data_IF_118048740201
#
_entry.id   IF_118048740201
#
_cell.length_a   1.000
_cell.length_b   1.000
_cell.length_c   1.000
_cell.angle_alpha   90.00
_cell.angle_beta   90.00
_cell.angle_gamma   90.00
#
_symmetry.space_group_name_H-M   'P 1'
#
loop_
_entity.id
_entity.type
_entity.pdbx_description
1 polymer ?
#
# COMPACT_ATOMS: atom_id res chain seq x y z
N UNK A 1 -17.99 -0.24 10.45
CA UNK A 1 -17.26 1.16 10.87
C UNK A 1 -15.61 0.07 10.51
N UNK A 2 -14.77 0.46 9.31
CA UNK A 2 -13.95 0.38 9.00
C UNK A 2 -13.36 1.08 10.32
N UNK A 3 -12.75 0.43 11.40
CA UNK A 3 -11.34 1.22 12.11
C UNK A 3 -10.28 1.22 11.35
N UNK A 4 -9.70 1.91 11.84
CA UNK A 4 -8.11 2.63 11.55
C UNK A 4 -7.41 0.75 11.27
N UNK A 5 -6.45 0.78 10.04
CA UNK A 5 -5.90 -0.20 9.43
C UNK A 5 -4.84 -0.91 10.26
N UNK A 6 -4.22 -2.14 10.85
CA UNK A 6 -3.46 -2.49 11.10
C UNK A 6 -1.79 -1.41 11.47
N UNK A 7 -1.84 -0.88 10.26
CA UNK A 7 -0.72 -0.18 9.23
C UNK A 7 -0.98 0.92 9.01
N UNK A 8 -1.78 1.75 9.72
CA UNK A 8 -2.10 3.18 9.47
C UNK A 8 -0.90 3.91 9.74
N UNK A 9 -0.70 3.80 11.21
CA UNK A 9 0.08 5.09 11.98
C UNK A 9 1.76 4.35 10.80
N UNK A 10 1.91 3.85 10.68
CA UNK A 10 3.75 3.15 9.89
C UNK A 10 3.11 3.51 8.54
N UNK A 11 1.91 3.68 7.82
CA UNK A 11 2.25 4.08 6.70
C UNK A 11 1.76 5.93 6.39
N UNK A 12 1.33 6.62 7.69
CA UNK A 12 1.67 7.85 7.92
C UNK A 12 3.14 8.36 8.07
N UNK A 13 3.59 7.19 8.82
CA UNK A 13 4.89 8.37 9.16
C UNK A 13 5.72 7.89 7.84
N UNK A 14 5.68 7.05 6.98
CA UNK A 14 6.31 6.69 5.59
C UNK A 14 5.56 7.67 4.63
N UNK A 15 5.06 8.10 4.45
CA UNK A 15 4.19 9.20 4.07
C UNK A 15 4.69 10.84 3.98
N UNK A 16 4.85 11.05 5.13
CA UNK A 16 4.77 12.36 6.23
C UNK A 16 7.12 12.46 5.66
N UNK A 17 7.33 11.45 6.16
CA UNK A 17 8.84 11.21 6.24
C UNK A 17 9.38 11.59 4.58
N UNK A 18 8.94 10.98 3.83
CA UNK A 18 8.94 10.67 2.15
C UNK A 18 8.55 12.22 1.45
N UNK A 19 7.50 12.65 2.29
CA UNK A 19 6.91 14.22 1.62
C UNK A 19 6.06 13.37 -0.25
N UNK A 20 5.76 12.48 0.43
CA UNK A 20 4.96 11.99 -0.92
C UNK A 20 3.75 12.00 -0.80
N UNK A 21 3.06 12.37 -2.33
CA UNK A 21 1.18 12.65 -1.92
C UNK A 21 0.55 11.55 -1.68
N UNK A 22 0.98 10.10 -1.77
CA UNK A 22 0.62 9.42 -1.55
C UNK A 22 1.37 8.44 -1.10
N UNK A 23 1.08 6.86 0.07
CA UNK A 23 1.41 5.86 -0.23
C UNK A 23 1.09 4.51 0.41
N UNK A 24 1.52 3.02 -0.52
CA UNK A 24 0.96 1.79 -0.21
C UNK A 24 2.13 1.25 0.26
N UNK A 25 1.79 0.33 1.74
CA UNK A 25 2.30 -0.17 2.55
C UNK A 25 2.22 -1.31 2.66
N UNK A 26 3.58 -2.43 2.39
CA UNK A 26 2.69 -3.61 2.04
C UNK A 26 3.54 -4.37 3.42
N UNK A 27 3.03 -4.94 3.83
CA UNK A 27 4.04 -5.74 5.49
C UNK A 27 4.06 -7.53 5.40
N UNK A 28 5.05 -7.76 5.01
CA UNK A 28 5.36 -9.39 5.04
C UNK A 28 5.68 -9.65 6.52
N UNK A 29 5.69 -10.39 7.21
CA UNK A 29 6.25 -11.15 8.80
C UNK A 29 6.43 -10.12 9.56
N UNK A 30 5.58 -9.48 9.47
CA UNK A 30 5.46 -7.81 10.83
C UNK A 30 5.29 -8.03 12.20
N UNK A 31 5.33 -7.68 13.30
CA UNK A 31 4.76 -8.06 14.05
C UNK A 31 3.36 -8.19 14.56
N UNK A 32 2.60 -7.80 13.68
CA UNK A 32 0.89 -8.36 13.54
C UNK A 32 0.62 -9.04 12.55
N UNK A 33 1.79 -9.62 12.10
CA UNK A 33 1.62 -10.51 10.70
C UNK A 33 1.82 -9.94 9.39
N UNK A 34 0.91 -10.48 8.41
CA UNK A 34 0.85 -9.87 6.99
C UNK A 34 0.04 -8.95 6.87
N UNK A 35 0.08 -7.92 6.27
CA UNK A 35 -0.82 -7.15 6.14
C UNK A 35 -0.39 -6.17 4.95
N UNK A 36 -1.39 -4.72 4.73
CA UNK A 36 -1.76 -3.63 4.03
C UNK A 36 -1.73 -2.45 4.61
N UNK A 37 -1.64 -0.84 4.32
CA UNK A 37 -2.05 0.09 4.69
C UNK A 37 -1.53 0.84 3.22
N UNK A 38 -2.61 1.59 3.41
CA UNK A 38 -2.44 2.40 2.07
C UNK A 38 -3.31 4.16 2.02
N UNK A 39 -2.96 5.09 2.09
CA UNK A 39 -2.86 6.12 2.46
C UNK A 39 -2.59 7.31 0.95
N UNK A 40 -3.70 7.47 0.41
CA UNK A 40 -3.83 8.16 -1.26
C UNK A 40 -4.54 8.87 -1.24
N UNK A 41 -4.42 9.77 -2.50
CA UNK A 41 -5.55 10.80 -3.08
C UNK A 41 -6.73 10.08 -3.36
N UNK A 42 -7.92 10.20 -3.39
CA UNK A 42 -8.58 9.95 -4.13
C UNK A 42 -8.86 9.57 -5.48
N UNK A 43 -8.27 10.06 -6.42
CA UNK A 43 -8.42 10.05 -7.76
C UNK A 43 -7.41 8.96 -8.25
N UNK A 44 -6.26 8.51 -7.18
CA UNK A 44 -5.82 7.63 -7.05
C UNK A 44 -6.45 6.04 -6.55
N UNK A 45 -6.89 6.25 -5.40
CA UNK A 45 -7.65 4.98 -4.85
C UNK A 45 -8.91 4.27 -5.71
N UNK A 46 -8.98 4.93 -6.56
CA UNK A 46 -10.07 4.79 -7.43
C UNK A 46 -9.44 3.76 -8.60
N UNK A 47 -8.50 3.87 -9.07
CA UNK A 47 -7.25 3.47 -10.21
C UNK A 47 -6.54 2.48 -9.60
N UNK A 48 -6.30 2.47 -8.18
CA UNK A 48 -5.12 1.61 -7.18
C UNK A 48 -5.07 -0.04 -7.49
N UNK A 49 -6.59 -0.45 -7.68
CA UNK A 49 -6.41 -2.35 -8.07
C UNK A 49 -6.30 -2.56 -9.03
N UNK A 50 -6.43 -1.79 -10.17
CA UNK A 50 -5.73 -1.75 -11.09
C UNK A 50 -4.41 -1.55 -11.70
N UNK A 51 -3.95 -0.91 -10.94
CA UNK A 51 -2.08 -0.88 -11.05
C UNK A 51 -1.67 -1.89 -10.18
N UNK A 52 -2.20 -2.44 -8.98
CA UNK A 52 -1.67 -3.07 -8.33
C UNK A 52 -1.54 -4.82 -8.93
N UNK A 53 -3.13 -4.66 -9.82
CA UNK A 53 -2.56 -5.97 -11.03
C UNK A 53 -1.79 -6.04 -11.93
N UNK A 54 -1.61 -4.56 -12.52
CA UNK A 54 -0.83 -4.48 -13.27
C UNK A 54 1.00 -4.91 -13.15
N UNK A 55 1.08 -4.20 -11.63
CA UNK A 55 2.29 -4.75 -11.06
C UNK A 55 2.57 -5.75 -10.77
N UNK A 56 1.33 -6.31 -10.50
CA UNK A 56 1.70 -8.19 -10.20
C UNK A 56 1.92 -9.19 -11.89
N UNK A 57 1.12 -8.06 -12.62
CA UNK A 57 1.36 -9.27 -13.90
C UNK A 57 2.74 -9.08 -14.65
N UNK A 58 3.53 -7.84 -14.23
CA UNK A 58 4.36 -7.62 -14.75
C UNK A 58 5.79 -8.43 -13.86
N UNK A 59 5.54 -8.49 -12.46
CA UNK A 59 6.70 -9.24 -11.59
C UNK A 59 6.18 -10.83 -12.04
N UNK A 60 5.30 -11.40 -12.22
CA UNK A 60 5.08 -12.72 -12.95
C UNK A 60 5.76 -13.51 -14.09
N UNK A 61 5.54 -12.25 -15.15
CA UNK A 61 6.24 -12.20 -16.77
C UNK A 61 7.75 -11.73 -16.33
N UNK A 62 8.61 -11.46 -15.29
CA UNK A 62 9.97 -10.83 -14.89
C UNK A 62 10.37 -12.16 -14.53
N UNK A 63 9.61 -12.84 -13.45
CA UNK A 63 10.15 -14.31 -12.57
C UNK A 63 10.21 -15.73 -13.45
N UNK A 64 9.38 -15.42 -14.61
CA UNK A 64 10.06 -16.58 -15.39
C UNK A 64 10.60 -16.74 -17.00
#
# INVERSE_FOLDING_TARGET
MIGPGEYDDACTAVRESTKAEGVILIVYGGEHGNGFSAQLPEYIIERMPDVLRQVADQIEKSSG
#
